data_IF_345347760581
#
_entry.id   IF_345347760581
#
_cell.length_a   1.000
_cell.length_b   1.000
_cell.length_c   1.000
_cell.angle_alpha   90.00
_cell.angle_beta   90.00
_cell.angle_gamma   90.00
#
_symmetry.space_group_name_H-M   'P 1'
#
loop_
_entity.id
_entity.type
_entity.pdbx_description
1 polymer ?
#
# COMPACT_ATOMS: atom_id res chain seq x y z
N UNK A 1 5.19 -9.12 6.85
CA UNK A 1 5.46 -8.58 5.47
C UNK A 1 4.71 -9.94 4.32
N UNK A 2 5.24 -10.75 4.15
CA UNK A 2 4.60 -11.45 3.05
C UNK A 2 2.97 -11.36 3.24
N UNK A 3 2.45 -11.34 4.10
CA UNK A 3 0.44 -11.74 4.05
C UNK A 3 0.10 -10.14 4.10
N UNK A 4 0.80 -9.36 4.18
CA UNK A 4 0.48 -7.75 4.05
C UNK A 4 0.19 -7.50 2.64
N UNK A 5 1.62 -7.53 1.80
CA UNK A 5 1.96 -8.01 0.79
C UNK A 5 1.05 -8.58 -0.36
N UNK A 6 0.41 -9.80 0.21
CA UNK A 6 -0.03 -10.44 -0.56
C UNK A 6 -1.92 -9.84 -0.30
N UNK A 7 -2.37 -9.75 0.98
CA UNK A 7 -3.66 -8.46 1.19
C UNK A 7 -3.66 -7.65 -0.11
N UNK A 8 -2.89 -6.87 0.14
CA UNK A 8 -2.58 -5.43 -0.81
C UNK A 8 -2.54 -6.12 -2.30
N UNK A 9 -2.07 -6.67 -2.55
CA UNK A 9 -1.82 -7.61 -4.46
C UNK A 9 -3.03 -7.95 -4.86
N UNK A 10 -3.97 -8.59 -3.71
CA UNK A 10 -4.92 -9.64 -3.95
C UNK A 10 -5.94 -8.96 -4.18
N UNK A 11 -6.38 -7.64 -2.98
CA UNK A 11 -7.25 -6.86 -3.02
C UNK A 11 -6.95 -5.45 -4.62
N UNK A 12 -5.78 -5.46 -4.88
CA UNK A 12 -5.71 -4.69 -6.23
C UNK A 12 -5.67 -5.72 -7.78
N UNK A 13 -5.88 -6.72 -7.56
CA UNK A 13 -6.37 -7.72 -8.54
C UNK A 13 -7.54 -7.82 -8.78
N UNK A 14 -8.30 -7.94 -7.48
CA UNK A 14 -10.17 -7.42 -7.19
C UNK A 14 -10.56 -6.03 -7.97
N UNK A 15 -9.55 -4.95 -7.59
CA UNK A 15 -10.05 -3.60 -8.33
C UNK A 15 -9.70 -3.79 -9.89
N UNK A 16 -9.03 -4.69 -10.29
CA UNK A 16 -8.42 -4.23 -11.56
C UNK A 16 -9.43 -5.16 -12.53
N UNK A 17 -9.72 -6.20 -11.52
CA UNK A 17 -11.40 -7.07 -12.57
C UNK A 17 -12.37 -6.06 -12.61
N UNK A 18 -12.89 -5.61 -11.28
CA UNK A 18 -13.50 -4.84 -11.43
C UNK A 18 -13.78 -3.71 -12.45
N UNK A 19 -12.71 -2.81 -13.00
CA UNK A 19 -12.18 -2.04 -13.33
C UNK A 19 -12.66 -2.20 -14.99
N UNK A 20 -11.79 -3.34 -15.52
CA UNK A 20 -12.02 -4.26 -16.46
C UNK A 20 -13.35 -4.46 -17.10
N UNK A 21 -14.21 -5.30 -16.08
CA UNK A 21 -15.63 -5.08 -15.99
C UNK A 21 -16.30 -4.48 -16.53
N UNK A 22 -16.12 -3.19 -15.79
CA UNK A 22 -16.83 -1.81 -15.93
C UNK A 22 -16.18 -0.99 -17.02
N UNK A 23 -15.68 -1.03 -17.75
CA UNK A 23 -14.30 -0.20 -18.81
C UNK A 23 -14.23 0.99 -17.82
N UNK A 24 -13.52 0.77 -17.17
CA UNK A 24 -12.61 2.11 -16.28
C UNK A 24 -11.31 1.83 -16.57
N UNK A 25 -10.82 3.71 -16.33
CA UNK A 25 -9.40 3.02 -16.42
C UNK A 25 -9.40 3.92 -14.79
N UNK A 26 -7.91 2.73 -14.68
CA UNK A 26 -7.39 3.14 -13.50
C UNK A 26 -5.79 4.34 -13.48
N UNK A 27 -5.70 4.95 -13.20
CA UNK A 27 -4.59 5.53 -12.91
C UNK A 27 -3.62 5.46 -12.33
N UNK A 28 -2.69 5.25 -12.44
CA UNK A 28 -1.43 4.96 -11.42
C UNK A 28 -0.99 6.42 -10.42
N UNK A 29 -0.80 6.02 -9.56
CA UNK A 29 -0.80 6.94 -8.55
C UNK A 29 1.15 7.68 -8.65
N UNK A 30 0.77 8.87 -8.56
CA UNK A 30 1.91 9.62 -8.43
C UNK A 30 2.72 9.12 -6.75
N UNK A 31 3.36 8.50 -7.25
CA UNK A 31 4.38 8.09 -5.08
C UNK A 31 5.16 9.41 -4.58
N UNK A 32 5.07 9.83 -3.48
CA UNK A 32 5.88 10.76 -2.61
C UNK A 32 7.44 10.65 -2.90
N UNK A 33 8.44 11.86 -3.01
CA UNK A 33 9.86 11.45 -3.07
C UNK A 33 10.21 10.75 -1.55
N UNK A 34 11.60 10.53 -1.40
CA UNK A 34 11.46 9.95 0.20
C UNK A 34 12.06 11.30 0.87
N UNK A 35 11.71 11.49 1.96
CA UNK A 35 11.87 12.55 3.24
C UNK A 35 13.45 11.79 3.84
N UNK A 36 14.26 12.61 4.15
CA UNK A 36 15.81 12.65 4.92
C UNK A 36 15.21 12.61 6.28
N UNK A 37 14.14 12.39 7.14
CA UNK A 37 14.39 12.39 8.70
C UNK A 37 15.47 12.15 9.52
N UNK A 38 14.95 12.56 11.10
CA UNK A 38 16.24 12.13 11.71
C UNK A 38 16.88 10.89 12.49
N UNK A 39 15.85 9.70 11.96
CA UNK A 39 16.28 8.70 12.37
C UNK A 39 16.40 7.28 10.63
N UNK A 40 16.91 7.95 9.80
CA UNK A 40 17.14 7.77 8.40
C UNK A 40 18.07 7.01 8.62
N UNK A 41 19.51 7.51 9.23
CA UNK A 41 20.57 6.93 9.58
C UNK A 41 20.54 5.34 10.58
N UNK A 42 19.90 5.79 11.50
CA UNK A 42 19.31 4.46 12.06
C UNK A 42 19.00 3.52 11.68
N UNK A 43 18.13 3.81 10.75
CA UNK A 43 17.13 2.85 9.94
C UNK A 43 18.20 2.22 8.84
N UNK A 44 18.77 2.79 8.13
CA UNK A 44 19.98 2.27 7.62
C UNK A 44 20.48 1.18 8.11
N UNK A 45 20.99 1.94 9.17
CA UNK A 45 22.45 1.23 10.05
C UNK A 45 21.23 -0.27 10.33
N UNK A 46 20.29 -0.12 11.01
CA UNK A 46 19.63 -1.52 11.42
C UNK A 46 19.35 -2.37 10.21
N UNK A 47 19.08 -2.24 9.19
CA UNK A 47 18.94 -2.96 7.86
C UNK A 47 19.76 -3.56 7.50
N UNK A 48 21.09 -3.04 7.43
CA UNK A 48 22.46 -3.10 6.87
C UNK A 48 22.99 -4.25 7.91
N UNK A 49 22.65 -3.92 9.47
CA UNK A 49 23.02 -5.54 10.45
C UNK A 49 22.00 -6.34 10.11
N UNK A 50 21.02 -6.24 9.84
CA UNK A 50 19.69 -7.49 10.15
C UNK A 50 20.57 -8.61 8.80
N UNK A 51 21.24 -7.97 7.73
CA UNK A 51 21.69 -8.59 6.55
C UNK A 51 23.12 -9.53 6.97
N UNK A 52 23.33 -8.74 7.96
CA UNK A 52 24.76 -9.63 8.37
C UNK A 52 24.69 -10.44 9.74
N UNK A 53 23.76 -10.79 10.20
CA UNK A 53 23.13 -11.98 11.69
C UNK A 53 23.12 -13.35 10.95
N UNK A 54 24.72 -13.98 10.97
CA UNK A 54 24.13 -15.53 10.69
C UNK A 54 23.61 -16.14 12.45
N UNK A 55 21.84 -16.39 12.07
CA UNK A 55 21.57 -17.23 13.40
C UNK A 55 22.11 -18.53 13.37
N UNK A 56 22.29 -18.99 14.67
CA UNK A 56 22.36 -20.58 14.84
C UNK A 56 21.51 -22.01 14.47
N UNK A 57 20.56 -21.51 13.86
CA UNK A 57 19.74 -22.27 12.77
C UNK A 57 18.60 -22.02 12.36
N UNK A 58 18.16 -22.94 11.69
CA UNK A 58 16.93 -22.16 10.28
C UNK A 58 16.06 -21.28 10.88
N UNK A 59 15.43 -21.64 11.80
CA UNK A 59 13.98 -21.08 12.22
C UNK A 59 14.64 -19.56 12.92
N UNK A 60 15.60 -19.10 13.26
CA UNK A 60 16.40 -18.00 14.12
C UNK A 60 16.81 -17.66 12.49
N UNK A 61 16.76 -17.93 11.97
CA UNK A 61 17.53 -17.46 10.22
C UNK A 61 16.66 -16.78 9.67
N UNK A 62 14.77 -17.68 10.03
CA UNK A 62 14.02 -17.01 9.22
C UNK A 62 12.88 -15.82 10.05
N UNK A 63 13.39 -15.66 11.59
CA UNK A 63 12.86 -14.51 12.49
C UNK A 63 13.42 -13.46 11.75
N UNK A 64 14.86 -13.67 11.64
CA UNK A 64 15.63 -12.56 11.11
C UNK A 64 15.71 -12.08 9.90
N UNK A 65 15.21 -12.86 8.76
CA UNK A 65 14.87 -12.38 7.51
C UNK A 65 13.36 -11.35 7.45
N UNK A 66 12.18 -12.48 8.58
CA UNK A 66 11.05 -11.29 8.79
C UNK A 66 11.32 -10.03 9.47
N UNK A 67 12.19 -9.97 10.31
CA UNK A 67 12.65 -8.59 10.82
C UNK A 67 13.32 -7.65 10.07
N UNK A 68 14.35 -8.15 9.31
CA UNK A 68 14.63 -7.35 7.96
C UNK A 68 13.16 -7.23 7.09
N UNK A 69 12.93 -7.08 6.83
CA UNK A 69 11.78 -7.05 6.09
C UNK A 69 10.52 -6.10 6.71
N UNK A 70 10.09 -6.09 8.24
CA UNK A 70 9.64 -5.43 9.02
C UNK A 70 9.86 -4.14 9.13
N UNK A 71 11.53 -3.78 9.05
CA UNK A 71 12.46 -2.64 9.34
C UNK A 71 12.42 -2.21 7.92
N UNK A 72 12.48 -2.51 6.75
CA UNK A 72 12.19 -1.81 5.52
C UNK A 72 11.32 -1.52 5.31
N UNK A 73 10.14 -1.55 5.88
CA UNK A 73 8.46 -1.54 5.72
C UNK A 73 8.64 -0.17 6.71
N UNK A 74 9.28 -0.43 7.72
CA UNK A 74 9.33 0.64 8.63
C UNK A 74 9.89 1.90 8.30
N UNK A 75 10.57 2.11 7.65
CA UNK A 75 11.59 2.82 7.34
C UNK A 75 11.13 3.29 5.63
N UNK A 76 10.48 2.71 5.06
CA UNK A 76 9.70 3.38 3.94
C UNK A 76 8.76 4.20 4.73
N UNK A 77 7.80 3.50 5.98
CA UNK A 77 7.17 4.58 6.58
C UNK A 77 7.63 6.13 7.09
N UNK A 78 8.71 6.12 7.61
CA UNK A 78 9.33 7.02 8.08
C UNK A 78 9.67 7.73 6.71
N UNK A 79 9.61 7.76 5.42
CA UNK A 79 10.10 8.18 4.45
C UNK A 79 9.27 9.02 3.89
N UNK A 80 8.28 8.46 3.85
CA UNK A 80 6.51 8.84 2.63
C UNK A 80 5.31 8.36 3.39
N UNK A 81 5.43 7.98 4.59
CA UNK A 81 3.76 7.48 5.16
C UNK A 81 2.90 8.61 5.92
N UNK A 82 3.85 9.73 5.77
CA UNK A 82 2.76 10.73 6.50
C UNK A 82 2.25 11.66 5.15
N UNK A 83 3.16 11.16 4.06
CA UNK A 83 2.36 12.34 2.93
C UNK A 83 1.82 11.19 2.18
N UNK A 84 1.57 9.81 2.42
CA UNK A 84 0.58 8.98 1.90
C UNK A 84 -0.40 9.13 2.50
N UNK A 85 -0.07 9.09 4.31
CA UNK A 85 -1.86 9.57 4.77
C UNK A 85 -2.51 10.91 4.63
N UNK A 86 -1.58 11.77 4.52
CA UNK A 86 -2.36 13.21 3.96
C UNK A 86 -3.03 13.15 2.93
N UNK A 87 -2.48 12.58 1.59
CA UNK A 87 -3.13 12.81 0.39
C UNK A 87 -4.41 11.26 0.51
N UNK A 88 -4.19 10.06 1.88
CA UNK A 88 -5.42 9.80 1.63
C UNK A 88 -6.87 10.52 2.27
N UNK A 89 -6.56 11.18 3.37
CA UNK A 89 -6.90 12.35 3.86
C UNK A 89 -7.94 13.12 3.02
N UNK A 90 -7.17 13.58 1.75
CA UNK A 90 -7.86 14.43 0.87
C UNK A 90 -8.43 13.54 0.28
N UNK A 91 -8.48 12.47 -0.44
CA UNK A 91 -9.31 11.39 -1.05
C UNK A 91 -10.58 10.99 0.22
N UNK A 92 -10.53 10.73 0.92
CA UNK A 92 -11.70 10.52 1.80
C UNK A 92 -12.66 11.76 2.03
N UNK A 93 -11.79 13.57 2.35
CA UNK A 93 -12.78 14.37 2.25
C UNK A 93 -13.17 14.90 0.87
N UNK A 94 -12.98 14.46 -0.14
CA UNK A 94 -13.38 14.70 -0.99
C UNK A 94 -14.79 13.71 -1.35
N UNK A 95 -14.48 12.73 -1.13
CA UNK A 95 -15.93 11.74 -1.18
C UNK A 95 -17.04 11.77 0.07
N UNK A 96 -16.42 12.05 1.08
CA UNK A 96 -17.11 12.42 2.38
C UNK A 96 -17.49 13.78 2.94
N UNK A 97 -17.07 14.69 2.67
CA UNK A 97 -17.14 15.89 2.68
C UNK A 97 -16.32 16.26 3.89
N UNK A 98 -15.91 15.57 4.59
CA UNK A 98 -15.47 15.73 5.77
C UNK A 98 -13.66 15.23 5.87
N UNK A 99 -12.39 16.26 6.33
CA UNK A 99 -11.17 15.46 6.78
C UNK A 99 -11.13 14.37 7.62
N UNK A 100 -10.57 13.71 8.03
CA UNK A 100 -10.13 12.86 8.98
C UNK A 100 -8.75 13.19 10.05
N UNK A 101 -9.13 13.05 11.16
CA UNK A 101 -8.07 13.92 12.00
C UNK A 101 -7.18 13.04 11.98
N UNK A 102 -7.10 11.37 11.70
CA UNK A 102 -6.16 10.46 11.75
C UNK A 102 -6.27 9.38 10.91
N UNK A 103 -5.57 8.22 11.02
CA UNK A 103 -5.90 7.00 10.19
C UNK A 103 -7.18 6.15 10.68
N UNK A 104 -7.43 6.32 11.81
CA UNK A 104 -8.49 5.30 12.27
C UNK A 104 -9.88 6.24 12.05
N UNK A 105 -9.94 7.30 11.98
CA UNK A 105 -11.07 8.02 11.97
C UNK A 105 -11.24 7.99 10.42
N UNK A 106 -10.31 7.80 9.31
CA UNK A 106 -10.00 7.93 8.36
C UNK A 106 -10.91 6.25 7.65
N UNK A 107 -10.57 5.35 8.30
CA UNK A 107 -11.33 4.05 8.22
C UNK A 107 -12.45 3.78 8.46
N UNK A 108 -13.04 4.44 9.68
CA UNK A 108 -14.48 4.46 10.28
C UNK A 108 -15.20 4.93 9.36
N UNK A 109 -14.86 6.31 8.51
CA UNK A 109 -15.12 7.37 7.68
C UNK A 109 -15.76 6.58 6.45
N UNK A 110 -14.90 5.60 5.89
CA UNK A 110 -14.65 5.16 4.70
C UNK A 110 -15.89 3.59 4.84
N UNK A 111 -15.90 3.08 5.95
CA UNK A 111 -16.57 2.06 6.41
C UNK A 111 -17.75 2.82 6.52
N UNK A 112 -18.74 3.52 6.99
CA UNK A 112 -19.67 4.33 7.75
C UNK A 112 -20.41 4.48 5.69
N UNK A 113 -19.42 5.49 5.50
CA UNK A 113 -19.43 5.89 3.96
C UNK A 113 -20.54 4.37 2.95
N UNK A 114 -19.86 3.53 2.95
CA UNK A 114 -19.48 2.30 2.03
C UNK A 114 -21.11 1.71 2.49
N UNK A 115 -21.09 1.78 3.80
CA UNK A 115 -21.97 0.91 4.44
C UNK A 115 -23.50 1.87 4.27
N UNK A 116 -23.57 2.92 3.92
CA UNK A 116 -24.89 4.09 3.90
C UNK A 116 -24.82 4.03 2.26
N UNK A 117 -24.11 3.96 1.67
CA UNK A 117 -24.45 3.73 0.26
C UNK A 117 -25.41 3.43 -0.05
N UNK A 118 -26.10 3.76 -1.26
CA UNK A 118 -26.68 2.59 -2.55
C UNK A 118 -26.55 1.53 -3.59
N UNK A 119 -24.65 2.14 -3.42
CA UNK A 119 -24.22 1.96 -4.54
C UNK A 119 -24.53 3.34 -5.97
N UNK A 120 -24.55 4.41 -5.48
CA UNK A 120 -24.40 5.62 -6.21
C UNK A 120 -22.86 6.13 -6.67
N UNK A 121 -22.25 5.23 -5.42
CA UNK A 121 -20.78 6.14 -5.18
C UNK A 121 -19.72 4.71 -5.95
N UNK A 122 -20.28 3.81 -6.57
CA UNK A 122 -19.35 2.69 -7.11
C UNK A 122 -18.42 3.09 -8.15
N UNK A 123 -18.41 3.70 -8.43
CA UNK A 123 -17.16 4.19 -9.49
C UNK A 123 -15.98 5.08 -8.80
N UNK A 124 -16.66 6.48 -8.06
CA UNK A 124 -15.62 6.63 -7.39
C UNK A 124 -14.93 6.06 -6.06
N UNK A 125 -15.89 5.09 -5.47
CA UNK A 125 -15.32 4.21 -4.21
C UNK A 125 -14.12 3.34 -5.20
N UNK A 126 -14.65 2.75 -6.29
CA UNK A 126 -13.32 2.09 -6.96
C UNK A 126 -11.96 2.86 -7.50
N UNK A 127 -11.72 4.40 -7.64
CA UNK A 127 -10.62 5.13 -7.70
C UNK A 127 -10.09 5.26 -6.54
N UNK A 128 -11.01 5.55 -5.26
CA UNK A 128 -10.51 5.85 -4.44
C UNK A 128 -9.67 4.23 -3.62
N UNK A 129 -10.17 3.18 -3.70
CA UNK A 129 -9.90 2.25 -3.02
C UNK A 129 -8.41 1.16 -3.68
N UNK A 130 -8.55 1.98 -5.35
CA UNK A 130 -7.15 2.08 -6.68
C UNK A 130 -6.27 2.62 -5.64
N UNK A 131 -6.62 3.93 -5.62
CA UNK A 131 -5.27 5.12 -5.16
C UNK A 131 -4.85 4.22 -3.46
N UNK A 132 -5.93 3.83 -2.62
CA UNK A 132 -5.50 3.69 -1.81
C UNK A 132 -4.76 2.11 -1.36
N UNK A 133 -4.65 1.27 -2.13
CA UNK A 133 -4.27 0.04 -2.56
C UNK A 133 -2.84 0.12 -2.78
N UNK A 134 -2.80 0.85 -3.68
CA UNK A 134 -1.50 1.25 -4.63
C UNK A 134 0.08 1.91 -3.59
N UNK A 135 -0.78 2.60 -2.83
CA UNK A 135 -0.70 3.78 -1.27
C UNK A 135 0.09 2.70 -0.62
N UNK A 136 -0.80 1.49 -0.31
CA UNK A 136 -0.62 0.74 0.91
C UNK A 136 0.55 -0.29 0.35
N UNK A 137 0.88 -0.53 -0.97
CA UNK A 137 2.02 -1.76 -1.79
C UNK A 137 2.89 -1.24 -1.87
N UNK A 138 2.97 0.17 -2.19
CA UNK A 138 4.12 1.54 -2.19
C UNK A 138 4.81 1.52 -0.38
N UNK A 139 4.02 1.17 0.23
CA UNK A 139 3.94 0.92 1.50
C UNK A 139 5.48 -0.08 1.93
N UNK A 140 5.42 -1.55 1.26
CA UNK A 140 5.59 -2.89 2.11
C UNK A 140 7.59 -2.85 1.36
N UNK A 141 7.68 -1.76 1.04
CA UNK A 141 9.29 -2.15 0.47
C UNK A 141 10.00 -0.40 0.46
N UNK A 142 11.21 -0.74 -0.09
CA UNK A 142 11.47 -0.06 -1.51
C UNK A 142 11.08 0.16 -2.77
N UNK A 143 11.04 1.33 -3.35
CA UNK A 143 11.11 1.75 -4.65
C UNK A 143 12.08 0.59 -5.39
N UNK A 144 10.65 -0.09 -6.26
CA UNK A 144 11.75 -1.52 -6.96
C UNK A 144 11.72 -2.56 -6.35
N UNK A 145 11.36 -2.36 -5.23
CA UNK A 145 11.11 -3.91 -4.48
C UNK A 145 10.11 -4.52 -5.06
N UNK A 146 10.11 -5.95 -5.23
CA UNK A 146 9.41 -7.17 -4.95
C UNK A 146 7.86 -7.21 -4.71
N UNK A 147 8.36 -6.31 -3.20
CA UNK A 147 7.51 -6.00 -1.80
C UNK A 147 6.37 -5.02 -2.27
N UNK A 148 7.14 -4.27 -3.00
CA UNK A 148 5.82 -2.67 -3.10
C UNK A 148 5.25 -2.86 -4.46
N UNK A 149 5.69 -3.35 -5.38
CA UNK A 149 5.27 -3.65 -7.01
C UNK A 149 3.84 -4.28 -7.26
N UNK A 150 2.97 -3.73 -8.09
CA UNK A 150 1.47 -4.47 -8.33
C UNK A 150 1.79 -4.94 -9.72
N UNK A 151 2.17 -6.83 -9.68
CA UNK A 151 1.71 -7.42 -10.88
C UNK A 151 0.60 -7.33 -11.47
N UNK A 152 0.33 -6.93 -13.09
CA UNK A 152 -0.35 -7.31 -14.03
C UNK A 152 -1.36 -8.54 -14.01
N UNK A 153 -3.05 -8.75 -13.74
CA UNK A 153 -3.40 -10.07 -14.23
C UNK A 153 -4.12 -10.36 -15.34
N UNK A 154 -4.47 -11.47 -15.35
CA UNK A 154 -4.67 -12.18 -16.75
C UNK A 154 -6.23 -11.50 -16.84
N UNK A 155 -6.38 -10.63 -18.19
CA UNK A 155 -7.64 -10.17 -18.98
C UNK A 155 -8.54 -10.83 -18.82
N UNK A 156 -9.96 -10.23 -19.11
CA UNK A 156 -10.83 -11.25 -19.57
C UNK A 156 -10.70 -11.81 -20.51
N UNK A 157 -10.60 -10.32 -21.65
CA UNK A 157 -10.57 -11.33 -23.33
C UNK A 157 -9.23 -12.14 -23.54
N UNK A 158 -8.47 -12.22 -22.10
CA UNK A 158 -7.26 -13.37 -22.17
C UNK A 158 -6.11 -12.92 -22.68
N UNK A 159 -5.89 -11.65 -23.27
CA UNK A 159 -5.01 -10.67 -23.56
C UNK A 159 -4.07 -10.67 -22.82
N UNK A 160 -2.55 -10.67 -23.06
CA UNK A 160 -1.18 -10.23 -21.89
C UNK A 160 -1.73 -8.53 -21.52
N UNK A 161 -1.37 -8.33 -20.23
CA UNK A 161 -1.33 -6.76 -20.21
C UNK A 161 0.05 -6.36 -20.69
N UNK A 162 0.38 -5.40 -21.85
CA UNK A 162 1.74 -5.01 -22.54
C UNK A 162 2.85 -4.53 -21.22
#
# INVERSE_FOLDING_TARGET
MTNLQWVNETNLFAIDALAEYLDLDLPQIELPEPEITQVAQPFEHMVRSLTRIEAGNDFAQHQVRILFRLARHLQRWDQVGREIEQATFDDVAALTGKRPADWHESEQMLEDFVLSDNGTHDLELIHLFNRKLQRAQALNGPVGSAMARHNPIQRFDGRKVA
#
